data_IF_664494284178
#
_entry.id   IF_664494284178
#
_cell.length_a   1.000
_cell.length_b   1.000
_cell.length_c   1.000
_cell.angle_alpha   90.00
_cell.angle_beta   90.00
_cell.angle_gamma   90.00
#
_symmetry.space_group_name_H-M   'P 1'
#
loop_
_entity.id
_entity.type
_entity.pdbx_description
1 polymer ?
#
# COMPACT_ATOMS: atom_id res chain seq x y z
N UNK A 1 -15.59 -8.42 18.39
CA UNK A 1 -15.95 -6.87 18.10
C UNK A 1 -15.00 -5.68 18.99
N UNK A 2 -13.41 -5.69 18.80
CA UNK A 2 -12.51 -5.02 18.77
C UNK A 2 -12.01 -4.29 17.33
N UNK A 3 -11.99 -4.97 16.61
CA UNK A 3 -11.30 -4.47 15.37
C UNK A 3 -11.32 -2.92 14.87
N UNK A 4 -12.80 -2.62 14.89
CA UNK A 4 -13.63 -1.32 14.73
C UNK A 4 -13.25 -0.20 15.44
N UNK A 5 -12.90 -0.25 16.75
CA UNK A 5 -12.54 0.82 17.70
C UNK A 5 -11.13 0.59 17.54
N UNK A 6 -10.09 -0.12 16.80
CA UNK A 6 -9.31 0.02 16.95
C UNK A 6 -8.45 0.54 15.22
N UNK A 7 -9.39 0.44 14.73
CA UNK A 7 -9.60 0.88 13.16
C UNK A 7 -10.26 2.20 12.90
N UNK A 8 -10.76 2.82 13.66
CA UNK A 8 -11.42 3.85 13.58
C UNK A 8 -10.29 4.96 13.78
N UNK A 9 -9.36 4.66 14.27
CA UNK A 9 -8.34 5.44 14.85
C UNK A 9 -7.59 6.08 13.34
N UNK A 10 -7.58 4.97 12.08
CA UNK A 10 -7.08 5.30 11.31
C UNK A 10 -7.28 6.13 9.99
N UNK A 11 -8.60 6.66 10.30
CA UNK A 11 -9.13 8.00 9.23
C UNK A 11 -8.57 9.07 10.28
N UNK A 12 -8.41 9.46 11.12
CA UNK A 12 -7.72 10.11 11.77
C UNK A 12 -5.85 10.58 11.04
N UNK A 13 -5.13 9.51 10.50
CA UNK A 13 -4.57 9.85 9.73
C UNK A 13 -4.10 9.54 8.56
N UNK A 14 -5.39 9.59 8.08
CA UNK A 14 -5.72 9.34 6.25
C UNK A 14 -4.31 10.31 5.48
N UNK A 15 -4.44 11.59 5.62
CA UNK A 15 -3.97 12.35 5.42
C UNK A 15 -1.96 12.42 5.63
N UNK A 16 -1.63 11.75 6.42
CA UNK A 16 -0.49 11.64 6.65
C UNK A 16 0.28 10.48 6.23
N UNK A 17 -0.53 9.31 5.60
CA UNK A 17 -0.67 7.92 5.25
C UNK A 17 0.28 8.22 3.94
N UNK A 18 1.41 7.37 3.67
CA UNK A 18 1.74 7.04 2.72
C UNK A 18 1.01 6.38 1.28
N UNK A 19 1.11 6.59 0.17
CA UNK A 19 -0.30 6.77 -0.90
C UNK A 19 -0.37 5.01 -0.81
N UNK A 20 0.78 4.35 -0.96
CA UNK A 20 0.45 2.98 -0.73
C UNK A 20 0.11 2.32 0.47
N UNK A 21 0.30 2.92 1.87
CA UNK A 21 -0.76 2.65 2.49
C UNK A 21 -2.47 3.00 2.59
N UNK A 22 -2.28 4.62 1.67
CA UNK A 22 -3.55 4.72 1.88
C UNK A 22 -4.71 4.03 0.62
N UNK A 23 -4.17 3.39 -0.35
CA UNK A 23 -4.41 2.35 -0.94
C UNK A 23 -4.47 1.30 -0.63
N UNK A 24 -3.99 0.88 0.39
CA UNK A 24 -4.11 -0.72 0.52
C UNK A 24 -4.84 -0.31 2.03
N UNK A 25 -5.58 0.90 2.33
CA UNK A 25 -6.43 1.14 3.30
C UNK A 25 -7.88 1.11 2.32
N UNK A 26 -7.98 1.57 1.28
CA UNK A 26 -8.98 2.05 0.34
C UNK A 26 -9.66 0.54 -0.19
N UNK A 27 -8.40 -0.05 -0.75
CA UNK A 27 -8.65 -1.30 -1.37
C UNK A 27 -9.39 -2.51 -0.18
N UNK A 28 -9.41 -1.96 1.31
CA UNK A 28 -9.57 -3.10 1.99
C UNK A 28 -11.66 -3.09 1.63
N UNK A 29 -11.94 -4.61 2.54
CA UNK A 29 -13.21 -4.94 1.44
C UNK A 29 -13.96 -4.12 3.26
N UNK A 30 -13.40 -4.18 4.58
CA UNK A 30 -13.57 -3.35 5.66
C UNK A 30 -13.99 -1.64 5.97
N UNK A 31 -13.31 -1.10 4.23
CA UNK A 31 -13.27 -0.20 4.33
C UNK A 31 -14.80 0.87 3.89
N UNK A 32 -15.30 0.70 3.38
CA UNK A 32 -16.43 0.56 3.15
C UNK A 32 -17.86 1.11 4.44
N UNK A 33 -17.40 -0.25 5.12
CA UNK A 33 -18.31 0.23 6.88
C UNK A 33 -17.58 1.43 7.85
N UNK A 34 -16.28 1.23 7.44
CA UNK A 34 -15.43 1.80 8.49
C UNK A 34 -15.54 3.26 8.10
N UNK A 35 -15.81 3.74 6.70
CA UNK A 35 -16.02 5.18 6.02
C UNK A 35 -17.35 5.25 6.69
N UNK A 36 -18.31 4.67 6.40
CA UNK A 36 -19.94 5.01 6.95
C UNK A 36 -19.66 5.03 8.46
N UNK A 37 -19.36 4.19 9.44
CA UNK A 37 -18.85 4.15 10.53
C UNK A 37 -18.78 5.67 11.51
N UNK A 38 -17.48 6.28 10.22
CA UNK A 38 -16.51 7.57 10.39
C UNK A 38 -17.78 8.86 10.61
N UNK A 39 -18.52 8.42 9.63
CA UNK A 39 -19.22 9.75 9.21
C UNK A 39 -20.56 9.51 10.31
N UNK A 40 -20.88 8.71 10.64
CA UNK A 40 -21.92 8.65 11.66
C UNK A 40 -21.32 9.13 13.10
N UNK A 41 -20.14 8.62 13.56
CA UNK A 41 -19.85 9.04 14.58
C UNK A 41 -19.36 10.73 14.13
N UNK A 42 -19.07 11.56 13.34
CA UNK A 42 -18.51 12.79 12.97
C UNK A 42 -19.95 13.61 12.98
N UNK A 43 -21.00 13.18 12.77
CA UNK A 43 -22.58 13.40 12.35
C UNK A 43 -22.70 13.71 13.91
N UNK A 44 -22.86 12.57 14.50
CA UNK A 44 -23.02 12.70 16.03
C UNK A 44 -22.09 13.52 17.02
N UNK A 45 -20.94 13.90 16.77
CA UNK A 45 -20.02 14.48 17.52
C UNK A 45 -19.48 16.02 17.12
N UNK A 46 -18.95 16.13 16.00
CA UNK A 46 -18.26 18.05 15.61
C UNK A 46 -19.02 18.29 14.54
N UNK A 47 -19.60 17.33 13.21
CA UNK A 47 -19.94 17.19 12.49
C UNK A 47 -18.96 17.58 11.12
N UNK A 48 -17.32 17.05 11.66
CA UNK A 48 -16.26 17.51 10.60
C UNK A 48 -16.73 16.27 9.51
N UNK A 49 -16.60 16.53 8.35
CA UNK A 49 -16.36 15.60 7.51
C UNK A 49 -15.64 15.51 6.49
N UNK A 50 -14.71 16.11 6.97
CA UNK A 50 -13.11 16.96 6.07
C UNK A 50 -12.28 15.51 5.82
N UNK A 51 -12.19 13.90 6.81
CA UNK A 51 -11.62 13.62 6.22
C UNK A 51 -12.77 12.27 5.61
N UNK A 52 -13.70 12.01 6.44
CA UNK A 52 -15.10 11.62 4.87
C UNK A 52 -14.72 11.72 3.40
N UNK A 53 -15.15 13.26 3.25
CA UNK A 53 -14.89 13.70 1.58
C UNK A 53 -13.53 13.58 1.25
N UNK A 54 -12.45 13.56 2.03
CA UNK A 54 -10.89 13.91 1.27
C UNK A 54 -10.90 11.48 1.13
N UNK A 55 -11.38 11.11 1.44
CA UNK A 55 -11.24 9.35 1.48
C UNK A 55 -12.25 8.95 0.22
N UNK A 56 -13.57 9.97 0.39
CA UNK A 56 -14.59 9.38 -1.35
C UNK A 56 -13.67 9.87 -2.27
N UNK A 57 -13.17 11.05 -2.26
CA UNK A 57 -12.83 12.32 -3.15
C UNK A 57 -11.17 11.25 -3.94
N UNK A 58 -10.33 10.34 -2.81
CA UNK A 58 -9.31 9.63 -3.32
C UNK A 58 -10.06 8.17 -3.68
N UNK A 59 -10.95 7.59 -3.42
CA UNK A 59 -11.79 6.58 -4.00
C UNK A 59 -12.30 6.62 -5.79
N UNK A 60 -12.89 7.87 -5.78
CA UNK A 60 -13.38 8.73 -6.97
C UNK A 60 -12.34 9.07 -7.74
N UNK A 61 -11.26 9.43 -7.68
CA UNK A 61 -9.50 9.81 -8.32
C UNK A 61 -9.36 8.57 -8.42
N UNK A 62 -8.74 7.65 -7.37
CA UNK A 62 -7.91 6.63 -7.60
C UNK A 62 -8.77 5.58 -8.21
N UNK A 63 -8.65 5.12 -9.46
CA UNK A 63 -9.61 3.75 -10.32
C UNK A 63 -9.65 3.04 -9.77
N UNK A 64 -10.12 1.51 -9.92
CA UNK A 64 -10.36 0.16 -9.13
C UNK A 64 -9.06 -0.39 -9.71
N UNK A 65 -8.52 0.04 -10.64
CA UNK A 65 -7.15 -0.84 -11.69
C UNK A 65 -6.14 0.41 -10.70
N UNK A 66 -5.94 1.35 -10.27
CA UNK A 66 -4.81 1.63 -9.71
C UNK A 66 -4.92 1.29 -8.36
N UNK A 67 -6.44 1.04 -7.29
CA UNK A 67 -6.44 0.63 -6.14
C UNK A 67 -6.30 -1.16 -5.77
N UNK A 68 -6.11 -1.99 -7.41
CA UNK A 68 -6.14 -3.15 -7.01
C UNK A 68 -4.87 -3.39 -8.37
N UNK A 69 -4.07 -3.11 -8.34
CA UNK A 69 -2.66 -3.42 -9.71
C UNK A 69 -2.68 -4.91 -9.47
N UNK A 70 -2.40 -5.32 -11.09
CA UNK A 70 -1.82 -6.35 -10.94
C UNK A 70 -0.45 -6.86 -10.65
N UNK A 71 0.24 -7.82 -9.76
CA UNK A 71 1.12 -8.00 -9.49
C UNK A 71 2.34 -7.66 -10.59
N UNK A 72 3.48 -6.64 -10.49
CA UNK A 72 4.07 -6.88 -11.37
C UNK A 72 5.39 -7.92 -11.15
N UNK A 73 5.92 -8.41 -10.33
CA UNK A 73 6.43 -9.73 -10.51
C UNK A 73 6.07 -10.77 -9.41
N UNK A 74 6.30 -11.70 -9.55
CA UNK A 74 5.96 -12.83 -9.07
C UNK A 74 7.50 -13.72 -8.68
N UNK A 75 7.59 -14.29 -7.12
CA UNK A 75 8.94 -15.62 -6.64
C UNK A 75 9.64 -16.16 -7.87
N UNK A 76 8.69 -16.30 -9.01
CA UNK A 76 9.35 -16.97 -9.98
C UNK A 76 10.06 -15.79 -10.68
N UNK A 77 9.86 -14.90 -11.01
CA UNK A 77 10.69 -13.71 -11.69
C UNK A 77 11.96 -13.91 -10.85
N UNK A 78 12.11 -13.77 -9.78
CA UNK A 78 12.92 -13.36 -8.64
C UNK A 78 13.93 -14.68 -8.71
N UNK A 79 13.47 -16.02 -9.16
CA UNK A 79 14.05 -17.35 -9.00
C UNK A 79 15.09 -16.61 -10.70
N UNK A 80 14.00 -16.91 -11.28
CA UNK A 80 14.77 -16.05 -12.76
C UNK A 80 16.19 -15.43 -13.08
N UNK A 81 15.76 -14.52 -12.42
CA UNK A 81 16.89 -13.60 -11.91
C UNK A 81 18.57 -14.06 -11.04
N UNK A 82 17.85 -15.00 -10.46
CA UNK A 82 18.79 -15.88 -9.85
C UNK A 82 19.08 -15.59 -8.36
N UNK A 83 17.81 -15.07 -7.91
CA UNK A 83 18.01 -15.05 -6.24
C UNK A 83 17.76 -16.00 -5.41
N UNK A 84 17.71 -16.79 -4.46
CA UNK A 84 17.57 -17.81 -3.96
C UNK A 84 16.28 -17.64 -3.29
N UNK A 85 15.31 -18.79 -3.24
CA UNK A 85 13.83 -18.60 -2.49
C UNK A 85 13.83 -18.49 -0.92
N UNK A 86 13.55 -17.76 0.00
CA UNK A 86 13.97 -17.60 1.20
C UNK A 86 12.96 -16.05 1.69
N UNK A 87 13.30 -15.74 3.31
CA UNK A 87 12.36 -14.75 3.64
C UNK A 87 12.52 -13.41 3.12
N UNK A 88 13.67 -13.39 2.76
CA UNK A 88 13.86 -11.83 1.61
C UNK A 88 12.66 -11.85 0.61
N UNK A 89 11.79 -13.01 -0.07
CA UNK A 89 11.24 -12.80 -1.37
C UNK A 89 10.44 -12.10 -0.83
N UNK A 90 9.87 -12.39 0.44
CA UNK A 90 8.40 -11.68 1.16
C UNK A 90 8.84 -9.84 0.67
N UNK A 91 9.68 -9.59 1.61
CA UNK A 91 10.29 -8.33 1.64
C UNK A 91 10.32 -7.30 -0.21
N UNK A 92 11.06 -8.17 -0.84
CA UNK A 92 11.12 -7.84 -2.23
C UNK A 92 10.10 -7.44 -2.91
N UNK A 93 8.97 -8.52 -2.92
CA UNK A 93 7.77 -8.68 -3.34
C UNK A 93 6.66 -7.60 -2.68
N UNK A 94 7.02 -6.95 -1.30
CA UNK A 94 6.33 -5.78 -0.76
C UNK A 94 6.49 -4.50 -1.18
N UNK A 95 8.28 -4.59 -1.18
CA UNK A 95 8.60 -3.39 -1.08
C UNK A 95 8.32 -2.93 -2.83
N UNK A 96 8.31 -3.80 -4.11
CA UNK A 96 7.81 -3.51 -5.31
C UNK A 96 6.30 -3.36 -5.14
N UNK A 97 5.48 -4.14 -4.18
CA UNK A 97 3.70 -4.17 -4.26
C UNK A 97 4.04 -2.37 -3.80
N UNK A 98 4.64 -2.05 -2.80
CA UNK A 98 4.15 -0.43 -2.16
C UNK A 98 4.75 0.12 -3.25
N UNK A 99 6.24 0.23 -3.94
CA UNK A 99 6.44 0.96 -5.38
C UNK A 99 5.31 1.31 -6.59
N UNK A 100 4.84 -0.18 -6.54
CA UNK A 100 3.50 0.19 -7.32
C UNK A 100 2.46 0.95 -7.14
N UNK A 101 2.30 0.85 -5.94
CA UNK A 101 1.04 1.43 -5.37
C UNK A 101 1.30 3.15 -5.36
N UNK A 102 2.52 3.35 -5.03
CA UNK A 102 3.28 4.65 -5.16
C UNK A 102 3.13 5.09 -6.54
N UNK A 103 3.38 4.48 -8.07
CA UNK A 103 3.06 4.52 -8.92
C UNK A 103 4.87 4.75 -9.83
N UNK A 104 5.79 4.45 -8.89
CA UNK A 104 6.91 4.17 -8.83
C UNK A 104 7.54 3.43 -10.17
N UNK A 105 6.54 2.22 -9.75
CA UNK A 105 6.92 1.14 -11.08
C UNK A 105 5.50 0.95 -11.40
N UNK A 106 5.35 0.60 -12.70
CA UNK A 106 3.89 0.50 -13.64
C UNK A 106 4.38 -0.86 -14.52
N UNK A 107 5.30 -1.32 -15.01
CA UNK A 107 5.76 -1.99 -15.85
C UNK A 107 6.71 -3.27 -14.88
N UNK A 108 6.41 -4.58 -15.41
CA UNK A 108 7.20 -5.78 -15.63
C UNK A 108 8.76 -5.47 -15.35
N UNK A 109 9.04 -4.77 -16.41
CA UNK A 109 10.65 -4.41 -16.85
C UNK A 109 10.94 -3.48 -15.59
N UNK A 110 10.25 -2.58 -14.95
CA UNK A 110 10.87 -1.73 -14.50
C UNK A 110 11.23 -2.39 -13.02
N UNK A 111 10.50 -2.96 -12.76
CA UNK A 111 10.14 -4.01 -11.68
C UNK A 111 11.76 -5.04 -11.43
N UNK A 112 11.57 -5.44 -12.78
CA UNK A 112 13.09 -6.72 -12.88
C UNK A 112 13.90 -5.64 -12.63
N UNK A 113 14.06 -4.29 -13.49
CA UNK A 113 15.37 -3.72 -13.40
C UNK A 113 15.37 -3.40 -12.18
N UNK A 114 14.39 -2.84 -11.54
CA UNK A 114 14.98 -2.43 -9.51
C UNK A 114 15.11 -3.17 -9.17
N UNK A 115 15.22 -4.79 -8.87
CA UNK A 115 15.39 -5.74 -8.20
C UNK A 115 16.96 -5.94 -8.67
N UNK A 116 17.07 -5.79 -9.82
CA UNK A 116 18.19 -5.83 -10.14
C UNK A 116 19.57 -4.82 -9.59
N UNK A 117 19.08 -4.15 -9.84
CA UNK A 117 19.67 -2.85 -9.53
C UNK A 117 19.96 -2.71 -7.53
N UNK A 118 18.87 -2.94 -6.95
CA UNK A 118 19.08 -2.80 -5.58
C UNK A 118 19.44 -3.58 -4.90
N UNK A 119 19.29 -5.30 -5.69
CA UNK A 119 19.74 -6.40 -4.96
C UNK A 119 21.17 -7.53 -5.88
N UNK A 120 21.32 -7.32 -7.21
CA UNK A 120 22.31 -8.25 -8.17
C UNK A 120 23.02 -6.50 -8.29
N UNK A 121 23.33 -5.23 -7.85
CA UNK A 121 24.74 -4.35 -8.60
C UNK A 121 25.64 -4.81 -7.01
N UNK A 122 26.70 -4.72 -7.72
CA UNK A 122 27.72 -4.82 -6.39
C UNK A 122 27.70 -4.09 -5.37
N UNK A 123 27.68 -4.94 -4.33
CA UNK A 123 27.43 -4.49 -2.76
C UNK A 123 28.62 -3.43 -2.34
N UNK A 124 27.69 -2.27 -2.12
CA UNK A 124 28.63 -1.07 -0.97
C UNK A 124 27.24 -0.81 0.04
N UNK A 125 27.84 -2.09 0.81
CA UNK A 125 26.91 -2.47 2.11
C UNK A 125 26.31 -1.23 3.14
N UNK A 126 25.06 -1.15 3.52
CA UNK A 126 25.18 -0.94 4.70
C UNK A 126 23.61 -1.96 5.79
N UNK A 127 24.13 -2.92 6.60
CA UNK A 127 23.85 -3.53 7.91
C UNK A 127 22.82 -2.52 8.48
N UNK A 128 21.55 -1.93 8.22
CA UNK A 128 20.60 -1.15 8.86
C UNK A 128 19.19 -2.01 9.32
N UNK A 129 19.24 -1.73 10.45
CA UNK A 129 18.08 -2.58 10.96
C UNK A 129 17.69 -2.97 12.51
N UNK A 130 17.79 -2.05 13.30
CA UNK A 130 17.55 -2.47 14.86
C UNK A 130 16.88 -4.24 15.57
#
# INVERSE_FOLDING_TARGET
>A
MGALINQHMRIGQVKKMRPSTLKRLLRSDIFPDLLELHRLDCLASHRDLELFNYCSEQLEEIGEEELKPPRLLTGNDLIALGLKPGVQFGRILSEIEDLQLEGSLSTKDEALAHVRETYLSCPSGEPGGL
#
